data_IF_090304073535
#
_entry.id   IF_090304073535
#
_cell.length_a   1.000
_cell.length_b   1.000
_cell.length_c   1.000
_cell.angle_alpha   90.00
_cell.angle_beta   90.00
_cell.angle_gamma   90.00
#
_symmetry.space_group_name_H-M   'P 1'
#
loop_
_entity.id
_entity.type
_entity.pdbx_description
1 polymer ?
#
# COMPACT_ATOMS: atom_id res chain seq x y z
N UNK A 1 -29.93 -1.37 8.63
CA UNK A 1 -30.87 -0.57 7.13
C UNK A 1 -29.99 0.71 6.61
N UNK A 2 -29.56 0.74 5.91
CA UNK A 2 -28.85 1.95 5.16
C UNK A 2 -30.36 2.66 4.57
N UNK A 3 -30.18 4.11 4.59
CA UNK A 3 -31.07 4.84 3.94
C UNK A 3 -30.86 4.83 2.68
N UNK A 4 -32.33 4.49 2.00
CA UNK A 4 -32.19 4.21 0.42
C UNK A 4 -31.81 5.74 -0.78
N UNK A 5 -31.75 6.94 0.46
CA UNK A 5 -31.59 8.15 -0.37
C UNK A 5 -29.95 8.38 0.12
N UNK A 6 -28.85 8.53 -0.93
CA UNK A 6 -27.57 9.07 -0.78
C UNK A 6 -27.69 10.65 -0.90
N UNK A 7 -27.63 11.58 -0.20
CA UNK A 7 -27.76 12.94 -1.00
C UNK A 7 -26.66 13.16 -2.00
N UNK A 8 -26.57 13.24 -3.47
CA UNK A 8 -26.05 13.49 -4.08
C UNK A 8 -25.63 15.29 -4.30
N UNK A 9 -24.06 15.48 -4.10
CA UNK A 9 -23.77 16.98 -4.25
C UNK A 9 -22.71 17.35 -5.47
N UNK A 10 -23.05 17.90 -6.55
CA UNK A 10 -21.56 18.69 -7.32
C UNK A 10 -21.16 19.24 -6.64
N UNK A 11 -19.07 18.92 -7.16
CA UNK A 11 -18.27 20.17 -5.94
C UNK A 11 -17.16 19.96 -7.37
N UNK A 12 -17.38 20.85 -7.93
CA UNK A 12 -15.66 21.29 -8.72
C UNK A 12 -14.52 21.20 -7.76
N UNK A 13 -12.97 21.14 -8.68
CA UNK A 13 -12.01 21.09 -7.77
C UNK A 13 -11.39 22.51 -7.23
N UNK A 14 -12.58 22.93 -6.89
CA UNK A 14 -12.01 24.51 -6.37
C UNK A 14 -11.98 24.72 -5.24
N UNK A 15 -11.07 25.37 -4.54
CA UNK A 15 -10.88 25.70 -3.55
C UNK A 15 -12.21 25.90 -2.16
N UNK A 16 -12.82 26.69 -2.77
CA UNK A 16 -13.81 27.46 -1.80
C UNK A 16 -15.24 26.65 -1.80
N UNK A 17 -14.97 25.82 -2.77
CA UNK A 17 -16.40 24.67 -3.20
C UNK A 17 -15.92 23.75 -2.03
N UNK A 18 -14.44 22.86 -2.30
CA UNK A 18 -13.75 21.88 -1.56
C UNK A 18 -13.72 22.59 0.37
N UNK A 19 -13.93 23.50 0.80
CA UNK A 19 -13.57 24.48 2.11
C UNK A 19 -14.67 23.64 2.71
N UNK A 20 -16.09 23.97 1.77
CA UNK A 20 -17.08 23.81 2.18
C UNK A 20 -17.68 22.61 2.34
N UNK A 21 -17.56 21.39 1.24
CA UNK A 21 -17.53 20.24 1.22
C UNK A 21 -16.76 19.63 2.53
N UNK A 22 -15.82 19.77 3.00
CA UNK A 22 -15.27 19.05 4.00
C UNK A 22 -15.26 19.35 5.43
N UNK A 23 -15.92 20.82 5.20
CA UNK A 23 -17.06 20.80 6.91
C UNK A 23 -17.76 20.54 6.97
N UNK A 24 -18.75 19.94 5.82
CA UNK A 24 -19.67 19.04 5.67
C UNK A 24 -19.89 17.77 6.64
N UNK A 25 -18.24 16.95 6.84
CA UNK A 25 -18.54 15.72 6.74
C UNK A 25 -17.43 15.66 7.96
N UNK A 26 -17.07 14.57 7.92
CA UNK A 26 -15.97 14.02 9.71
C UNK A 26 -14.76 13.27 8.73
N UNK A 27 -14.97 12.63 7.66
CA UNK A 27 -14.28 11.86 6.97
C UNK A 27 -14.46 11.88 5.14
N UNK A 28 -13.81 12.14 4.37
CA UNK A 28 -13.81 12.23 2.66
C UNK A 28 -13.06 10.53 2.47
N UNK A 29 -13.56 9.63 1.72
CA UNK A 29 -12.81 8.25 0.71
C UNK A 29 -13.10 9.19 -0.94
N UNK A 30 -11.86 9.46 -1.18
CA UNK A 30 -11.26 9.73 -2.55
C UNK A 30 -10.99 8.80 -3.39
N UNK A 31 -11.68 8.44 -4.51
CA UNK A 31 -11.60 7.43 -5.67
C UNK A 31 -11.24 7.91 -6.82
N UNK A 32 -11.13 9.45 -7.01
CA UNK A 32 -10.85 10.47 -8.20
C UNK A 32 -9.44 10.25 -8.43
N UNK A 33 -9.15 9.27 -9.20
CA UNK A 33 -7.67 8.73 -9.91
C UNK A 33 -7.32 9.98 -11.25
N UNK A 34 -6.30 9.73 -11.58
CA UNK A 34 -4.68 9.72 -10.85
C UNK A 34 -5.11 10.72 -10.20
N UNK A 35 -4.64 10.71 -8.90
CA UNK A 35 -4.08 11.01 -7.97
C UNK A 35 -2.97 12.54 -7.78
N UNK A 36 -1.89 12.51 -8.74
CA UNK A 36 -1.16 13.50 -9.15
C UNK A 36 -2.05 14.58 -9.72
N UNK A 37 -3.48 14.55 -10.47
CA UNK A 37 -3.61 15.21 -11.57
C UNK A 37 -4.62 16.26 -10.32
N UNK A 38 -6.00 15.06 -9.56
CA UNK A 38 -6.53 15.73 -8.73
C UNK A 38 -6.90 15.17 -7.58
N UNK A 39 -5.75 14.78 -6.78
CA UNK A 39 -5.70 13.96 -5.57
C UNK A 39 -5.49 15.60 -4.47
N UNK A 40 -4.47 16.65 -5.03
CA UNK A 40 -4.26 17.27 -3.82
C UNK A 40 -5.01 18.76 -3.51
N UNK A 41 -5.91 18.95 -4.25
CA UNK A 41 -7.31 20.34 -3.70
C UNK A 41 -7.80 19.02 -2.73
N UNK A 42 -8.35 18.46 -2.54
CA UNK A 42 -8.69 17.80 -1.82
C UNK A 42 -8.27 16.82 -0.70
N UNK A 43 -7.04 16.44 -0.52
CA UNK A 43 -6.04 16.52 0.56
C UNK A 43 -5.91 17.64 1.27
N UNK A 44 -5.41 18.31 0.71
CA UNK A 44 -5.28 19.55 1.42
C UNK A 44 -6.61 20.64 2.21
N UNK A 45 -7.81 20.45 1.13
CA UNK A 45 -8.92 20.63 2.00
C UNK A 45 -9.02 20.69 3.38
N UNK A 46 -8.84 18.85 3.04
CA UNK A 46 -9.16 17.83 4.59
C UNK A 46 -8.03 18.49 5.19
N UNK A 47 -6.79 18.58 5.81
CA UNK A 47 -5.88 18.50 5.97
C UNK A 47 -5.47 20.29 6.45
N UNK A 48 -6.38 21.35 5.69
CA UNK A 48 -6.23 22.40 6.47
C UNK A 48 -8.08 22.31 7.61
N UNK A 49 -8.72 21.94 7.35
CA UNK A 49 -9.82 21.74 8.25
C UNK A 49 -10.49 20.78 9.24
N UNK A 50 -9.04 20.06 9.48
CA UNK A 50 -9.67 18.67 10.17
C UNK A 50 -10.31 17.60 9.67
N UNK A 51 -11.07 17.39 8.87
CA UNK A 51 -11.10 16.61 7.99
C UNK A 51 -10.72 15.52 7.40
N UNK A 52 -10.80 13.91 7.97
CA UNK A 52 -10.32 12.95 8.19
C UNK A 52 -10.28 12.78 6.12
N UNK A 53 -9.49 11.74 5.66
CA UNK A 53 -9.33 11.58 4.44
C UNK A 53 -8.77 10.11 4.23
N UNK A 54 -9.18 9.42 3.38
CA UNK A 54 -8.74 8.09 2.42
C UNK A 54 -8.94 7.92 1.04
N UNK A 55 -7.89 7.46 0.31
CA UNK A 55 -7.94 7.33 -0.62
C UNK A 55 -6.99 5.91 -1.46
N UNK A 56 -7.27 5.51 -2.25
CA UNK A 56 -6.73 4.43 -2.80
C UNK A 56 -5.57 4.63 -3.89
N UNK A 57 -5.13 5.61 -4.25
CA UNK A 57 -3.58 5.56 -4.48
C UNK A 57 -2.83 4.84 -4.46
N UNK A 58 -1.93 4.53 -5.71
CA UNK A 58 -0.30 3.94 -5.59
C UNK A 58 0.53 4.66 -5.84
N UNK A 59 0.47 6.17 -6.26
CA UNK A 59 0.93 7.22 -6.41
C UNK A 59 2.41 7.58 -5.60
N UNK A 60 3.60 6.80 -5.18
CA UNK A 60 4.62 6.93 -4.20
C UNK A 60 4.97 8.21 -4.68
N UNK A 61 5.05 8.52 -5.68
CA UNK A 61 5.79 10.52 -5.73
C UNK A 61 4.64 11.60 -5.72
N UNK A 62 3.46 11.41 -5.82
CA UNK A 62 2.54 11.70 -5.08
C UNK A 62 2.37 12.28 -3.50
N UNK A 63 2.62 11.27 -3.42
CA UNK A 63 2.49 10.89 -1.70
C UNK A 63 3.54 11.81 -0.92
N UNK A 64 4.87 11.36 -1.83
CA UNK A 64 5.92 11.70 -0.95
C UNK A 64 5.85 13.49 -0.90
N UNK A 65 5.30 13.91 -2.20
CA UNK A 65 4.93 15.26 -2.14
C UNK A 65 4.04 15.70 -1.44
N UNK A 66 2.65 15.37 -1.39
CA UNK A 66 2.35 15.47 -0.04
C UNK A 66 2.30 15.52 1.10
N UNK A 67 3.48 14.67 1.74
CA UNK A 67 4.06 14.40 3.08
C UNK A 67 4.50 15.83 3.09
N UNK A 68 5.59 16.33 2.26
CA UNK A 68 6.66 17.55 2.44
C UNK A 68 5.79 18.52 2.38
N UNK A 69 4.25 18.69 1.60
CA UNK A 69 3.38 19.83 1.94
C UNK A 69 2.70 20.12 2.98
N UNK A 70 1.85 19.03 3.29
CA UNK A 70 0.83 18.71 3.97
C UNK A 70 0.90 17.90 5.55
N UNK A 71 1.76 17.38 5.67
CA UNK A 71 1.53 16.34 6.64
C UNK A 71 1.79 17.59 8.74
N UNK A 72 2.61 18.25 8.23
CA UNK A 72 2.62 18.93 9.47
C UNK A 72 0.95 20.27 9.61
N UNK A 73 0.65 20.30 8.50
CA UNK A 73 -0.36 21.12 8.34
C UNK A 73 -1.87 20.22 8.98
N UNK A 74 -1.60 18.95 8.65
CA UNK A 74 -2.44 17.58 9.23
C UNK A 74 -2.48 17.75 10.30
N UNK A 75 -1.20 17.25 11.41
CA UNK A 75 -0.97 17.28 12.45
C UNK A 75 -1.70 18.24 13.22
N UNK A 76 -1.48 19.39 12.48
CA UNK A 76 -1.68 20.93 13.65
C UNK A 76 -3.80 20.76 13.66
N UNK A 77 -4.42 20.58 12.20
CA UNK A 77 -5.21 20.49 12.03
C UNK A 77 -6.21 19.46 12.57
N UNK A 78 -5.47 18.43 13.58
CA UNK A 78 -5.99 16.84 14.03
C UNK A 78 -6.82 16.25 12.60
N UNK A 79 -5.82 16.63 11.12
CA UNK A 79 -6.62 15.81 9.87
C UNK A 79 -6.13 14.65 10.29
N UNK A 80 -6.33 13.24 10.21
CA UNK A 80 -5.69 11.61 9.95
C UNK A 80 -6.36 11.62 8.60
N UNK A 81 -5.17 11.26 7.48
CA UNK A 81 -5.02 11.68 6.59
C UNK A 81 -4.39 10.59 5.97
N UNK A 82 -5.14 8.85 5.28
CA UNK A 82 -4.11 7.87 4.98
C UNK A 82 -4.25 7.74 3.49
N UNK A 83 -3.46 8.00 2.42
CA UNK A 83 -3.29 7.73 1.46
C UNK A 83 -2.98 6.06 1.52
N UNK A 84 -2.79 5.61 0.37
CA UNK A 84 -2.64 4.14 -0.65
C UNK A 84 -3.80 3.19 0.95
N UNK A 85 -4.89 3.61 1.15
CA UNK A 85 -6.03 2.73 1.99
C UNK A 85 -6.89 1.65 0.83
N UNK A 86 -6.11 1.28 -0.30
CA UNK A 86 -6.66 0.54 -1.34
C UNK A 86 -5.69 -1.02 -1.29
N UNK A 87 -6.52 -2.01 -2.15
CA UNK A 87 -5.83 -3.22 -2.01
C UNK A 87 -4.40 -3.11 -2.57
N UNK A 88 -3.71 -2.44 -3.02
CA UNK A 88 -2.14 -2.35 -3.51
C UNK A 88 -1.50 -2.20 -2.59
N UNK A 89 -1.66 -1.85 -1.28
CA UNK A 89 -0.86 -1.54 -0.44
C UNK A 89 -0.83 -1.92 0.90
N UNK A 90 -2.52 -1.89 1.01
CA UNK A 90 -3.08 -2.57 2.50
C UNK A 90 -2.75 -3.97 2.84
N UNK A 91 -2.94 -4.52 2.35
CA UNK A 91 -1.85 -5.86 2.59
C UNK A 91 -0.43 -6.09 3.25
N UNK A 92 0.53 -5.11 2.20
CA UNK A 92 1.37 -5.30 2.56
C UNK A 92 1.67 -4.48 3.79
N UNK A 93 1.41 -3.67 3.98
CA UNK A 93 1.59 -2.78 5.61
C UNK A 93 0.68 -3.35 6.96
N UNK A 94 -0.18 -4.04 6.66
CA UNK A 94 -0.88 -4.62 7.75
C UNK A 94 -0.12 -5.95 8.14
N UNK A 95 0.41 -6.58 6.87
CA UNK A 95 1.23 -7.85 7.00
C UNK A 95 2.92 -7.56 7.68
N UNK A 96 3.36 -6.62 7.46
CA UNK A 96 4.39 -5.56 8.29
C UNK A 96 4.05 -5.49 9.77
N UNK A 97 2.92 -4.79 9.85
CA UNK A 97 2.74 -4.31 11.25
C UNK A 97 2.16 -6.19 12.13
N UNK A 98 1.29 -6.52 11.61
CA UNK A 98 1.11 -7.82 12.31
C UNK A 98 2.46 -8.76 12.72
N UNK A 99 3.14 -9.59 11.20
CA UNK A 99 4.59 -9.52 11.57
C UNK A 99 5.26 -9.52 12.93
N UNK A 100 5.73 -8.07 12.84
CA UNK A 100 6.01 -7.11 13.59
C UNK A 100 6.08 -7.11 15.53
N UNK A 101 4.57 -6.84 15.64
CA UNK A 101 3.60 -7.44 16.18
C UNK A 101 3.42 -8.78 16.62
N UNK A 102 3.62 -9.68 16.32
CA UNK A 102 3.61 -11.24 16.63
C UNK A 102 5.23 -11.83 17.23
N UNK A 103 5.99 -10.68 16.02
CA UNK A 103 7.86 -11.35 16.70
C UNK A 103 7.60 -10.69 18.05
N UNK A 104 7.47 -9.23 18.66
CA UNK A 104 7.23 -9.12 19.69
C UNK A 104 6.67 -9.85 21.14
N UNK A 105 5.62 -10.21 20.47
CA UNK A 105 4.62 -10.49 21.50
C UNK A 105 5.03 -12.22 21.96
N UNK A 106 5.49 -12.58 20.91
CA UNK A 106 5.83 -14.56 21.09
C UNK A 106 7.32 -14.12 21.88
N UNK A 107 8.37 -13.29 21.34
CA UNK A 107 9.83 -13.45 21.71
C UNK A 107 10.19 -12.31 22.87
N UNK A 108 9.41 -11.56 22.48
CA UNK A 108 9.92 -9.97 23.51
C UNK A 108 11.01 -9.28 22.56
N UNK A 109 11.16 -10.05 21.31
CA UNK A 109 12.12 -9.16 20.63
C UNK A 109 11.78 -8.62 19.17
N UNK A 110 13.08 -7.37 18.91
CA UNK A 110 12.07 -6.95 17.96
C UNK A 110 12.16 -7.77 16.27
N UNK A 111 11.59 -7.00 15.61
CA UNK A 111 11.58 -7.67 14.48
C UNK A 111 12.67 -6.71 13.38
N UNK A 112 13.30 -7.58 12.89
CA UNK A 112 14.61 -7.05 11.94
C UNK A 112 13.80 -7.33 10.42
N UNK A 113 13.24 -8.04 10.25
CA UNK A 113 12.81 -8.30 8.78
C UNK A 113 11.32 -8.73 8.71
N UNK A 114 10.71 -7.99 7.77
CA UNK A 114 9.37 -8.90 7.19
C UNK A 114 9.19 -9.13 5.62
N UNK A 115 8.66 -10.11 5.16
CA UNK A 115 8.75 -10.61 4.41
C UNK A 115 6.85 -11.05 3.98
N UNK A 116 6.90 -10.50 2.81
CA UNK A 116 5.67 -10.93 2.18
C UNK A 116 5.67 -11.43 0.69
N UNK A 117 4.65 -12.16 0.38
CA UNK A 117 4.79 -12.44 -1.16
C UNK A 117 3.17 -13.07 -1.80
N UNK A 118 2.91 -12.53 -2.51
CA UNK A 118 1.83 -12.73 -3.18
C UNK A 118 1.65 -14.32 -3.81
N UNK A 119 1.03 -15.02 -2.72
CA UNK A 119 1.12 -16.76 -3.20
C UNK A 119 0.21 -17.09 -4.21
N UNK A 120 -0.92 -16.47 -4.23
CA UNK A 120 -1.80 -16.97 -5.45
C UNK A 120 -2.85 -16.06 -5.62
N UNK A 121 -3.21 -15.32 -6.63
CA UNK A 121 -4.51 -14.38 -6.96
C UNK A 121 -5.24 -15.05 -8.37
N UNK A 122 -6.05 -14.24 -8.19
CA UNK A 122 -7.35 -14.67 -9.72
C UNK A 122 -8.04 -12.71 -9.25
N UNK A 123 -7.72 -11.53 -10.31
CA UNK A 123 -8.11 -10.77 -10.11
C UNK A 123 -7.73 -9.92 -11.28
N UNK A 124 -8.68 -8.87 -12.10
CA UNK A 124 -8.20 -8.41 -13.12
C UNK A 124 -7.36 -7.19 -12.39
N UNK A 125 -6.83 -6.46 -13.76
CA UNK A 125 -6.10 -5.17 -13.49
C UNK A 125 -6.90 -4.21 -13.97
N UNK A 126 -7.24 -3.32 -12.61
CA UNK A 126 -7.96 -2.14 -13.36
C UNK A 126 -7.39 -0.82 -14.34
N UNK A 127 -8.09 -0.23 -15.23
CA UNK A 127 -7.59 0.63 -16.14
C UNK A 127 -7.02 1.92 -15.81
N UNK A 128 -7.52 2.25 -14.45
CA UNK A 128 -6.26 3.62 -13.83
C UNK A 128 -5.51 2.83 -13.01
N UNK A 129 -5.35 1.95 -12.51
CA UNK A 129 -3.47 0.79 -11.83
C UNK A 129 -3.00 1.37 -13.28
N UNK A 130 -3.43 0.79 -14.59
CA UNK A 130 -2.02 0.20 -15.52
C UNK A 130 -1.96 2.16 -16.28
N UNK A 131 -2.99 3.05 -16.17
CA UNK A 131 -2.79 4.37 -16.73
C UNK A 131 -1.86 5.14 -15.33
N UNK A 132 -1.88 4.97 -14.50
CA UNK A 132 -1.24 5.78 -13.54
C UNK A 132 0.12 5.49 -13.67
N UNK A 133 0.63 4.22 -13.85
CA UNK A 133 2.03 3.78 -14.46
C UNK A 133 2.79 4.71 -15.48
N UNK A 134 1.77 4.34 -16.16
CA UNK A 134 2.25 5.26 -17.59
C UNK A 134 2.29 6.70 -17.19
N UNK A 135 1.48 8.03 -16.62
CA UNK A 135 1.67 8.77 -16.23
C UNK A 135 2.37 9.10 -15.06
N UNK A 136 3.06 8.16 -14.24
CA UNK A 136 3.76 8.83 -13.42
C UNK A 136 5.56 8.86 -14.64
N UNK A 137 5.78 8.11 -15.33
CA UNK A 137 6.80 8.29 -16.39
C UNK A 137 6.90 9.48 -16.89
N UNK A 138 5.63 10.14 -17.67
CA UNK A 138 5.40 11.38 -18.12
C UNK A 138 5.47 12.59 -17.47
N UNK A 139 5.18 12.26 -16.11
CA UNK A 139 4.92 13.79 -15.17
C UNK A 139 5.92 14.12 -14.40
N UNK A 140 6.69 12.84 -13.66
CA UNK A 140 7.73 12.79 -12.89
C UNK A 140 9.45 12.71 -13.27
N UNK A 141 10.01 13.64 -13.22
CA UNK A 141 11.34 13.17 -13.84
C UNK A 141 11.82 11.91 -13.18
N UNK A 142 12.79 11.39 -14.22
CA UNK A 142 14.13 9.87 -13.53
C UNK A 142 14.50 10.23 -11.99
N UNK A 143 14.83 11.59 -11.55
CA UNK A 143 15.79 11.57 -10.75
C UNK A 143 14.64 12.04 -9.33
N UNK A 144 13.18 12.28 -9.64
CA UNK A 144 12.61 12.53 -8.73
C UNK A 144 11.96 11.50 -8.47
N UNK A 145 11.60 10.10 -9.30
CA UNK A 145 11.52 9.18 -9.33
C UNK A 145 12.16 7.87 -8.47
N UNK A 146 13.33 8.03 -8.99
CA UNK A 146 14.26 7.30 -7.82
C UNK A 146 14.68 8.01 -6.77
N UNK A 147 14.32 8.91 -6.61
CA UNK A 147 14.66 9.61 -4.64
C UNK A 147 13.17 9.58 -4.02
N UNK A 148 11.94 9.43 -4.96
CA UNK A 148 10.54 9.00 -4.15
C UNK A 148 10.46 7.92 -3.96
N UNK A 149 10.41 6.97 -5.32
CA UNK A 149 10.93 5.42 -4.60
C UNK A 149 11.75 4.78 -3.65
N UNK A 150 12.70 5.56 -3.25
CA UNK A 150 13.29 4.73 -2.44
C UNK A 150 12.24 4.17 -1.22
N UNK A 151 13.26 2.91 -1.02
CA UNK A 151 12.69 2.01 0.33
C UNK A 151 11.70 3.07 1.24
N UNK A 152 13.06 4.19 1.86
CA UNK A 152 12.46 4.71 2.97
C UNK A 152 12.38 6.25 2.93
N UNK A 153 12.12 6.41 1.65
CA UNK A 153 11.73 8.16 0.98
C UNK A 153 10.37 8.54 1.97
N UNK A 154 9.15 7.97 2.22
CA UNK A 154 8.16 8.27 2.83
C UNK A 154 7.91 8.39 4.20
N UNK A 155 9.51 7.68 5.00
CA UNK A 155 9.51 7.34 6.46
C UNK A 155 9.79 9.17 6.67
N UNK A 156 9.07 9.21 8.41
CA UNK A 156 9.35 10.42 8.59
C UNK A 156 11.05 10.25 9.61
N UNK A 157 11.56 9.30 9.59
CA UNK A 157 12.76 9.29 10.18
C UNK A 157 13.87 8.42 9.34
N UNK A 158 15.36 8.62 9.64
CA UNK A 158 16.34 8.06 8.82
C UNK A 158 16.52 7.19 9.06
N UNK A 159 16.63 6.37 8.05
CA UNK A 159 17.02 4.64 8.08
C UNK A 159 18.45 4.27 8.52
N UNK A 160 19.24 4.43 9.53
CA UNK A 160 20.30 4.23 9.55
C UNK A 160 20.74 2.53 10.33
N UNK A 161 21.48 2.36 9.48
CA UNK A 161 21.91 0.98 9.74
C UNK A 161 20.54 -0.57 9.28
N UNK A 162 20.07 -0.23 8.30
CA UNK A 162 19.00 -0.75 8.17
C UNK A 162 19.79 -2.17 7.78
N UNK A 163 18.85 -3.22 7.58
CA UNK A 163 19.60 -4.74 6.99
C UNK A 163 19.26 -4.83 5.71
N UNK A 164 20.30 -5.47 4.50
CA UNK A 164 20.08 -5.48 3.30
C UNK A 164 18.70 -5.97 2.85
N UNK A 165 18.41 -6.42 1.68
CA UNK A 165 17.84 -6.97 1.19
C UNK A 165 18.19 -8.78 1.92
N UNK A 166 17.07 -10.04 2.01
CA UNK A 166 17.44 -11.25 1.93
C UNK A 166 18.37 -11.56 1.03
N UNK A 167 19.52 -12.57 1.16
CA UNK A 167 20.32 -13.15 0.85
C UNK A 167 19.89 -14.38 0.58
N UNK A 168 19.97 -15.02 -0.49
CA UNK A 168 19.71 -16.64 -0.96
C UNK A 168 20.50 -17.55 -1.42
N UNK A 169 20.64 -18.40 -1.84
CA UNK A 169 21.81 -18.98 -1.99
C UNK A 169 22.10 -19.03 -3.67
N UNK A 170 23.46 -19.10 -3.30
CA UNK A 170 24.33 -18.43 -4.78
C UNK A 170 23.63 -18.62 -6.04
N UNK A 171 23.58 -19.49 -6.35
CA UNK A 171 22.23 -20.33 -7.56
C UNK A 171 21.12 -19.44 -7.79
N UNK A 172 20.37 -19.20 -6.78
CA UNK A 172 19.37 -18.08 -6.78
C UNK A 172 19.72 -16.81 -6.62
N UNK A 173 20.64 -16.40 -5.80
CA UNK A 173 21.19 -14.89 -5.94
C UNK A 173 21.69 -14.63 -7.68
N UNK A 174 22.50 -15.55 -8.33
CA UNK A 174 22.58 -14.72 -9.85
C UNK A 174 21.78 -14.48 -10.85
N UNK A 175 20.43 -15.03 -10.58
CA UNK A 175 19.36 -15.16 -10.97
C UNK A 175 18.54 -13.94 -10.04
N UNK A 176 18.62 -13.44 -9.04
CA UNK A 176 17.98 -12.20 -8.62
C UNK A 176 16.59 -12.87 -8.11
N UNK A 177 16.97 -14.37 -7.77
CA UNK A 177 15.28 -15.03 -7.34
C UNK A 177 15.84 -15.01 -5.85
N UNK A 178 15.13 -15.97 -4.92
CA UNK A 178 14.82 -16.01 -3.63
C UNK A 178 14.54 -17.73 -3.41
N UNK A 179 14.64 -18.42 -2.83
CA UNK A 179 13.73 -20.03 -2.23
C UNK A 179 13.68 -19.44 -0.63
N UNK A 180 12.08 -19.72 -0.23
CA UNK A 180 11.83 -19.06 1.28
C UNK A 180 10.97 -20.69 1.16
N UNK A 181 11.34 -21.84 1.98
CA UNK A 181 10.57 -22.49 2.36
C UNK A 181 8.86 -22.25 2.60
N UNK A 182 9.44 -21.71 3.93
CA UNK A 182 8.07 -20.90 4.66
C UNK A 182 6.86 -20.27 3.98
N UNK A 183 7.25 -19.10 2.69
CA UNK A 183 6.54 -18.82 1.69
C UNK A 183 6.14 -19.70 0.29
N UNK A 184 6.66 -21.07 0.50
CA UNK A 184 6.44 -21.64 -0.83
C UNK A 184 7.00 -21.82 -1.65
N UNK A 185 8.67 -21.40 -1.59
CA UNK A 185 9.47 -22.25 -2.39
C UNK A 185 10.23 -20.61 -2.76
N UNK A 186 9.88 -20.92 -4.81
CA UNK A 186 10.51 -19.93 -5.41
C UNK A 186 9.96 -18.72 -5.54
N UNK A 187 10.50 -17.26 -5.49
CA UNK A 187 9.93 -16.15 -4.94
C UNK A 187 11.10 -15.27 -6.06
N UNK A 188 10.08 -14.52 -7.30
CA UNK A 188 10.76 -13.84 -8.01
C UNK A 188 9.52 -11.93 -7.44
N UNK A 189 10.02 -11.01 -8.51
CA UNK A 189 10.08 -9.58 -8.09
C UNK A 189 8.23 -9.71 -8.04
N UNK A 190 8.34 -9.05 -6.59
CA UNK A 190 6.14 -8.31 -6.86
C UNK A 190 6.38 -7.44 -7.30
N UNK A 191 4.72 -7.07 -8.12
CA UNK A 191 4.65 -6.56 -9.19
C UNK A 191 4.45 -5.07 -8.50
N UNK A 192 4.53 -4.78 -6.91
CA UNK A 192 3.77 -3.83 -6.48
C UNK A 192 5.04 -3.25 -5.40
N UNK A 193 6.38 -4.49 -5.39
CA UNK A 193 7.22 -4.30 -4.74
C UNK A 193 7.81 -3.21 -4.08
N UNK A 194 7.79 -2.29 -4.75
CA UNK A 194 8.56 -0.46 -4.87
C UNK A 194 7.60 0.43 -4.14
N UNK A 195 6.06 0.11 -4.61
CA UNK A 195 5.37 0.86 -4.02
C UNK A 195 5.18 0.60 -1.90
N UNK A 196 5.00 -0.99 -2.28
CA UNK A 196 4.33 -1.54 -0.85
C UNK A 196 5.39 -1.67 0.09
N UNK A 197 7.03 -1.38 -0.23
CA UNK A 197 8.36 -1.12 0.39
C UNK A 197 7.84 0.32 1.27
N UNK A 198 7.87 1.19 0.32
CA UNK A 198 7.47 2.43 0.81
C UNK A 198 6.86 3.00 1.97
N UNK A 199 5.68 2.48 2.13
CA UNK A 199 4.15 2.61 2.76
C UNK A 199 4.64 1.70 4.08
N UNK A 200 4.92 0.40 4.12
CA UNK A 200 5.22 -0.51 5.09
C UNK A 200 6.41 -0.04 5.85
N UNK A 201 8.10 0.83 5.31
CA UNK A 201 8.73 1.91 6.19
C UNK A 201 8.24 3.00 6.39
N UNK A 202 7.50 3.43 5.84
CA UNK A 202 6.36 4.95 6.86
C UNK A 202 5.80 4.55 7.65
N UNK A 203 5.16 3.29 7.93
CA UNK A 203 5.03 2.89 8.94
C UNK A 203 5.87 2.48 10.51
N UNK A 204 6.53 1.87 9.72
CA UNK A 204 7.56 2.06 10.42
C UNK A 204 8.56 3.18 11.37
N UNK A 205 8.76 4.08 10.30
CA UNK A 205 9.07 5.41 11.00
C UNK A 205 7.97 5.34 11.96
N UNK A 206 6.75 5.85 11.35
CA UNK A 206 5.98 6.29 12.73
C UNK A 206 5.57 5.39 13.82
N UNK A 207 5.81 4.40 13.75
CA UNK A 207 5.94 3.67 15.10
C UNK A 207 7.65 3.67 15.97
N UNK A 208 8.24 4.64 15.30
CA UNK A 208 9.65 4.66 16.32
C UNK A 208 9.42 5.35 17.84
N UNK A 209 8.49 5.75 17.92
CA UNK A 209 7.91 6.48 18.97
C UNK A 209 6.90 5.90 19.74
N UNK A 210 6.61 4.68 19.26
CA UNK A 210 5.45 4.13 19.82
C UNK A 210 6.15 3.52 20.88
N UNK A 211 4.84 3.04 22.03
CA UNK A 211 5.33 1.93 22.75
C UNK A 211 5.50 0.60 22.06
N UNK A 212 5.32 -0.03 20.85
CA UNK A 212 5.27 -1.46 20.15
C UNK A 212 5.98 -1.00 18.83
N UNK A 213 7.22 -0.54 18.90
CA UNK A 213 8.43 -0.12 17.26
C UNK A 213 8.32 -1.43 16.94
N UNK A 214 8.26 -1.44 15.58
CA UNK A 214 8.53 -2.88 14.43
C UNK A 214 10.36 -3.25 14.75
N UNK A 215 11.21 -2.18 15.06
CA UNK A 215 12.55 -2.74 15.71
C UNK A 215 13.30 -1.69 14.67
N UNK A 216 14.90 -1.41 15.20
CA UNK A 216 15.31 -0.42 14.81
C UNK A 216 15.85 -0.40 13.53
N UNK A 217 16.11 -1.85 12.90
CA UNK A 217 16.75 -2.20 11.87
C UNK A 217 16.07 -3.01 11.25
N UNK A 218 14.31 -2.58 11.19
CA UNK A 218 13.22 -3.51 10.57
C UNK A 218 13.39 -3.38 9.23
N UNK A 219 13.32 -4.14 8.14
CA UNK A 219 13.30 -4.04 6.29
C UNK A 219 11.74 -4.95 6.16
N UNK A 220 11.09 -4.16 5.72
CA UNK A 220 10.30 -5.25 4.63
C UNK A 220 10.77 -5.14 3.44
N UNK A 221 10.26 -6.48 2.66
CA UNK A 221 10.37 -7.00 1.27
C UNK A 221 9.08 -7.63 0.89
N UNK A 222 8.62 -7.23 -0.62
CA UNK A 222 7.56 -7.75 -1.32
C UNK A 222 7.82 -8.73 -2.32
N UNK A 223 7.50 -10.01 -2.56
CA UNK A 223 7.82 -10.97 -3.75
C UNK A 223 6.07 -11.76 -4.33
N UNK A 224 6.51 -11.97 -5.58
CA UNK A 224 5.15 -12.96 -5.98
C UNK A 224 6.00 -14.47 -5.79
N UNK A 225 4.92 -15.65 -5.00
CA UNK A 225 5.87 -16.84 -5.87
C UNK A 225 5.43 -17.84 -7.06
N UNK A 226 6.65 -18.04 -7.26
CA UNK A 226 6.61 -18.98 -8.90
C UNK A 226 6.58 -20.26 -8.78
N UNK A 227 5.98 -20.98 -9.73
CA UNK A 227 5.79 -22.24 -9.54
C UNK A 227 7.30 -23.00 -9.80
N UNK A 228 7.80 -22.67 -10.37
CA UNK A 228 9.76 -22.58 -10.56
C UNK A 228 10.66 -21.71 -10.72
N UNK A 229 11.80 -22.13 -11.13
CA UNK A 229 12.67 -21.07 -11.23
C UNK A 229 12.56 -20.46 -12.59
N UNK A 230 12.60 -21.28 -13.75
CA UNK A 230 11.98 -20.28 -15.22
C UNK A 230 10.75 -20.04 -15.71
N UNK A 231 9.69 -20.38 -14.64
CA UNK A 231 8.62 -19.12 -14.30
C UNK A 231 9.11 -18.44 -13.68
N UNK A 232 9.78 -18.18 -13.06
CA UNK A 232 10.22 -16.74 -11.91
C UNK A 232 11.10 -15.79 -12.54
N UNK A 233 12.04 -16.78 -13.61
CA UNK A 233 13.25 -15.87 -14.66
C UNK A 233 12.11 -15.16 -15.78
N UNK A 234 11.21 -15.73 -16.38
CA UNK A 234 10.20 -15.55 -17.51
C UNK A 234 9.52 -14.41 -16.82
N UNK A 235 8.98 -14.18 -15.71
CA UNK A 235 8.28 -12.95 -15.09
C UNK A 235 9.44 -11.66 -14.66
N UNK A 236 10.35 -12.30 -14.11
CA UNK A 236 11.64 -11.08 -14.09
C UNK A 236 12.00 -10.34 -15.04
N UNK A 237 11.99 -11.30 -16.20
CA UNK A 237 12.65 -10.70 -17.83
C UNK A 237 11.40 -9.99 -18.06
N UNK A 238 10.12 -10.24 -17.94
CA UNK A 238 9.30 -9.82 -18.87
C UNK A 238 8.94 -8.66 -17.98
N UNK A 239 8.59 -8.29 -16.96
CA UNK A 239 8.51 -7.18 -16.07
C UNK A 239 9.74 -6.29 -16.23
N UNK A 240 11.20 -6.49 -16.29
CA UNK A 240 12.26 -6.06 -16.46
C UNK A 240 12.33 -5.17 -17.77
N UNK A 241 12.19 -5.70 -18.67
CA UNK A 241 12.16 -5.41 -20.36
C UNK A 241 10.50 -4.66 -20.12
N UNK A 242 9.44 -4.47 -19.53
CA UNK A 242 8.34 -3.67 -19.83
C UNK A 242 8.84 -3.12 -19.24
N UNK A 243 9.74 -2.30 -18.04
CA UNK A 243 10.25 -1.25 -17.06
C UNK A 243 11.11 -0.59 -18.25
N UNK A 244 11.60 -1.40 -18.47
CA UNK A 244 12.96 -0.74 -19.44
C UNK A 244 12.22 -0.14 -20.93
N UNK A 245 11.34 -0.44 -21.51
CA UNK A 245 10.90 -0.09 -22.82
C UNK A 245 10.10 1.04 -22.11
N UNK A 246 9.27 1.38 -21.07
CA UNK A 246 8.29 2.39 -20.89
C UNK A 246 9.39 3.52 -20.48
N UNK A 247 10.41 3.04 -19.51
CA UNK A 247 11.59 3.91 -19.06
C UNK A 247 12.12 4.97 -20.22
N UNK A 248 12.50 4.46 -21.47
CA UNK A 248 12.91 5.17 -22.59
C UNK A 248 11.49 5.81 -23.01
N UNK A 249 11.92 6.91 -23.82
CA UNK A 249 11.05 7.96 -23.86
C UNK A 249 10.32 7.95 -25.38
N UNK A 250 11.25 7.22 -26.70
CA UNK A 250 11.13 7.22 -27.78
C UNK A 250 10.25 5.80 -27.39
N UNK A 251 10.46 4.39 -26.94
CA UNK A 251 9.74 3.27 -26.76
C UNK A 251 8.86 3.73 -26.21
N UNK A 252 8.62 4.48 -25.43
CA UNK A 252 7.06 4.94 -24.46
C UNK A 252 6.33 5.35 -25.80
N UNK A 253 6.68 6.32 -25.91
CA UNK A 253 5.50 7.28 -26.87
C UNK A 253 5.36 6.65 -28.18
N UNK A 254 5.62 5.42 -28.45
CA UNK A 254 5.36 4.48 -29.97
C UNK A 254 4.68 3.35 -28.83
N UNK A 255 4.81 2.50 -27.53
CA UNK A 255 3.72 1.82 -27.49
C UNK A 255 2.59 1.96 -25.96
N UNK A 256 2.47 3.51 -25.64
CA UNK A 256 1.42 3.96 -24.99
C UNK A 256 0.17 4.13 -25.22
N UNK A 257 0.38 4.41 -26.62
CA UNK A 257 -0.88 4.62 -27.48
C UNK A 257 -1.35 3.38 -27.94
N UNK A 258 -0.99 2.15 -28.11
CA UNK A 258 -0.83 0.65 -28.62
C UNK A 258 -1.24 -0.09 -26.81
N UNK A 259 -0.71 0.61 -25.79
CA UNK A 259 -1.46 0.39 -24.15
C UNK A 259 -2.71 0.62 -24.21
N UNK A 260 -2.92 1.94 -24.55
CA UNK A 260 -4.17 2.83 -24.09
C UNK A 260 -5.45 2.00 -24.83
N UNK A 261 -4.74 1.77 -26.07
CA UNK A 261 -6.18 1.36 -27.25
C UNK A 261 -6.34 -0.41 -26.83
N UNK A 262 -5.29 -1.50 -26.51
CA UNK A 262 -5.74 -2.74 -26.14
C UNK A 262 -5.71 -3.41 -25.00
N UNK A 263 -5.10 -2.72 -24.12
CA UNK A 263 -4.81 -3.34 -22.64
C UNK A 263 -5.15 -2.92 -21.74
N UNK A 264 -4.93 -1.16 -21.40
CA UNK A 264 -5.94 -0.16 -20.60
C UNK A 264 -7.17 0.20 -20.67
N UNK A 265 -8.13 -0.53 -19.85
CA UNK A 265 -9.39 -0.24 -20.41
C UNK A 265 -9.39 1.24 -19.98
N UNK A 266 -10.65 1.89 -20.88
CA UNK A 266 -10.87 2.72 -20.55
C UNK A 266 -11.44 3.78 -19.10
N UNK A 267 -11.23 4.93 -19.13
CA UNK A 267 -11.29 5.64 -17.96
C UNK A 267 -12.81 5.39 -17.60
N UNK A 268 -12.72 4.61 -16.69
CA UNK A 268 -14.75 4.30 -15.53
C UNK A 268 -14.67 3.02 -16.35
N UNK A 269 -13.85 2.46 -16.99
CA UNK A 269 -13.97 1.03 -17.04
C UNK A 269 -13.28 0.06 -16.55
N UNK A 270 -13.89 -1.30 -16.08
CA UNK A 270 -13.39 -2.47 -15.47
C UNK A 270 -13.86 -3.78 -15.48
N UNK A 271 -13.35 -4.81 -14.53
CA UNK A 271 -13.78 -5.77 -14.40
C UNK A 271 -15.73 -6.14 -14.38
N UNK A 272 -16.05 -6.85 -14.57
CA UNK A 272 -18.08 -6.45 -14.78
C UNK A 272 -18.16 -7.35 -13.80
N UNK A 273 -19.53 -6.96 -12.86
CA UNK A 273 -19.57 -7.52 -11.24
C UNK A 273 -19.43 -8.92 -11.58
N UNK A 274 -19.67 -9.45 -12.84
CA UNK A 274 -19.93 -11.11 -13.47
C UNK A 274 -18.42 -11.97 -13.11
N UNK A 275 -17.35 -10.62 -13.88
CA UNK A 275 -16.13 -11.97 -13.79
C UNK A 275 -15.62 -11.43 -12.35
N UNK A 276 -15.92 -10.82 -11.41
CA UNK A 276 -15.45 -10.52 -10.08
C UNK A 276 -15.47 -11.62 -9.00
N UNK A 277 -16.56 -12.61 -9.62
CA UNK A 277 -17.12 -13.22 -8.60
C UNK A 277 -16.61 -14.89 -8.22
N UNK A 278 -15.85 -15.23 -8.74
CA UNK A 278 -14.48 -15.66 -8.68
C UNK A 278 -13.05 -14.78 -8.39
N UNK A 279 -12.87 -13.46 -8.26
CA UNK A 279 -11.90 -13.39 -7.79
C UNK A 279 -11.21 -13.52 -6.33
N UNK A 280 -9.98 -13.85 -5.91
CA UNK A 280 -9.65 -14.10 -4.65
C UNK A 280 -8.10 -13.53 -5.04
N UNK A 281 -7.72 -13.19 -3.37
CA UNK A 281 -5.91 -12.87 -2.89
C UNK A 281 -5.30 -13.40 -1.74
N UNK A 282 -4.32 -14.13 -2.10
CA UNK A 282 -3.91 -15.22 -1.32
C UNK A 282 -2.18 -14.22 -1.06
N UNK A 283 -2.15 -14.25 0.34
CA UNK A 283 -0.74 -13.36 0.81
C UNK A 283 -0.02 -14.35 1.76
N UNK A 284 1.19 -14.36 2.00
CA UNK A 284 2.03 -15.11 2.78
C UNK A 284 2.98 -14.47 3.62
N UNK A 285 3.25 -14.32 4.88
CA UNK A 285 4.15 -13.51 5.22
C UNK A 285 5.15 -14.35 6.62
N UNK A 286 6.36 -13.93 6.24
CA UNK A 286 7.51 -14.01 7.76
C UNK A 286 8.17 -13.05 8.09
N UNK A 287 7.78 -13.04 9.37
CA UNK A 287 8.22 -12.18 10.34
C UNK A 287 9.46 -12.74 10.87
N UNK A 288 10.93 -12.24 11.02
CA UNK A 288 12.34 -12.31 11.49
C UNK A 288 12.44 -11.49 12.46
N UNK A 289 12.65 -12.25 13.68
CA UNK A 289 13.36 -11.87 14.93
C UNK A 289 14.98 -11.01 14.73
N UNK A 290 15.23 -10.33 15.14
CA UNK A 290 16.63 -9.04 15.38
C UNK A 290 18.20 -10.59 15.89
N UNK A 291 17.72 -11.36 15.80
CA UNK A 291 18.53 -12.61 16.38
C UNK A 291 18.63 -13.62 14.46
N UNK A 292 17.56 -13.51 13.77
CA UNK A 292 17.81 -14.04 13.14
C UNK A 292 16.81 -15.47 13.10
N UNK A 293 16.97 -15.98 13.99
CA UNK A 293 16.11 -17.17 14.60
C UNK A 293 14.81 -17.52 15.12
N UNK A 294 14.24 -16.91 15.34
CA UNK A 294 13.28 -16.84 15.55
C UNK A 294 12.35 -16.46 14.36
N UNK A 295 11.18 -16.93 14.19
CA UNK A 295 10.48 -16.83 12.80
C UNK A 295 8.95 -16.68 13.37
N UNK A 296 8.02 -16.08 12.69
CA UNK A 296 6.24 -16.27 12.42
C UNK A 296 5.89 -16.37 11.42
N UNK A 297 5.20 -16.98 11.01
CA UNK A 297 4.32 -16.66 9.86
C UNK A 297 3.06 -16.16 9.46
N UNK A 298 2.69 -15.41 9.04
CA UNK A 298 0.87 -15.38 8.93
C UNK A 298 0.41 -15.16 7.10
N UNK A 299 -0.69 -15.43 7.21
CA UNK A 299 -1.95 -15.18 6.10
C UNK A 299 -2.88 -14.14 6.17
N UNK A 300 -2.87 -13.72 4.96
CA UNK A 300 -3.98 -13.01 4.76
C UNK A 300 -4.65 -13.29 3.41
N UNK A 301 -5.90 -13.63 3.47
CA UNK A 301 -6.88 -14.28 2.26
C UNK A 301 -7.98 -13.87 2.36
N UNK A 302 -8.31 -13.06 1.35
CA UNK A 302 -9.87 -12.48 0.48
C UNK A 302 -10.33 -13.96 -0.84
N UNK A 303 -11.59 -13.47 -0.57
CA UNK A 303 -12.45 -13.89 -1.48
C UNK A 303 -12.65 -12.86 -2.39
N UNK A 304 -12.21 -11.71 -2.60
CA UNK A 304 -12.17 -10.09 -3.48
C UNK A 304 -10.72 -10.18 -4.22
N UNK A 305 -11.11 -9.76 -5.07
CA UNK A 305 -10.10 -8.98 -5.87
C UNK A 305 -10.04 -7.45 -6.27
N UNK A 306 -9.25 -7.33 -6.99
CA UNK A 306 -9.11 -5.24 -7.13
C UNK A 306 -10.17 -4.32 -6.17
N UNK A 307 -11.36 -4.45 -7.22
CA UNK A 307 -12.32 -3.67 -6.47
C UNK A 307 -12.80 -3.68 -4.84
N UNK A 308 -13.20 -5.10 -4.70
CA UNK A 308 -14.02 -5.46 -3.89
C UNK A 308 -13.07 -5.53 -2.73
N UNK A 309 -11.94 -5.54 -2.55
CA UNK A 309 -10.92 -5.94 -1.58
C UNK A 309 -10.94 -4.14 -1.21
N UNK A 310 -10.44 -3.37 -2.05
CA UNK A 310 -10.18 -2.10 -1.87
C UNK A 310 -11.29 -1.43 -1.09
N UNK A 311 -12.80 -1.61 -1.81
CA UNK A 311 -13.47 -1.25 -0.49
C UNK A 311 -13.76 -2.03 0.49
N UNK A 312 -13.66 -3.11 0.83
CA UNK A 312 -13.48 -3.57 2.03
C UNK A 312 -12.48 -2.59 2.98
N UNK A 313 -11.19 -2.29 2.69
CA UNK A 313 -9.88 -2.01 2.68
C UNK A 313 -10.51 -0.56 3.37
N UNK A 314 -10.93 0.43 2.62
CA UNK A 314 -11.44 1.97 2.96
C UNK A 314 -12.95 1.57 3.55
N UNK A 315 -14.01 0.56 3.69
CA UNK A 315 -14.74 1.22 4.58
C UNK A 315 -14.40 0.55 6.00
N UNK A 316 -13.54 -0.60 6.13
CA UNK A 316 -13.02 -0.73 7.32
C UNK A 316 -11.66 0.19 8.13
N UNK A 317 -10.76 1.10 7.26
CA UNK A 317 -10.52 2.15 7.62
C UNK A 317 -11.61 2.99 8.20
N UNK A 318 -12.34 3.16 7.07
CA UNK A 318 -13.50 5.15 7.89
C UNK A 318 -14.03 4.30 8.78
N UNK A 319 -14.89 2.73 9.53
CA UNK A 319 -15.32 2.44 10.28
C UNK A 319 -14.64 2.67 11.60
N UNK A 320 -12.86 2.76 11.36
CA UNK A 320 -12.07 2.39 13.10
C UNK A 320 -12.05 4.12 12.50
N UNK A 321 -11.95 4.84 11.88
CA UNK A 321 -11.75 6.41 12.20
C UNK A 321 -13.15 6.97 13.02
N UNK A 322 -14.34 6.47 12.55
CA UNK A 322 -15.46 7.28 12.65
C UNK A 322 -16.15 6.65 14.05
N UNK A 323 -15.93 5.15 14.05
CA UNK A 323 -16.57 4.21 15.20
C UNK A 323 -15.97 3.56 15.80
N UNK A 324 -14.66 3.69 15.33
CA UNK A 324 -13.46 2.93 16.70
C UNK A 324 -13.12 3.63 17.97
N UNK A 325 -12.29 2.94 18.60
CA UNK A 325 -11.86 3.67 19.64
C UNK A 325 -10.82 4.46 19.20
N UNK A 326 -10.37 5.45 18.34
CA UNK A 326 -8.99 5.88 17.53
C UNK A 326 -8.09 6.46 18.67
N UNK A 327 -8.44 6.93 19.95
CA UNK A 327 -7.12 7.30 20.77
C UNK A 327 -6.60 6.06 21.24
N UNK A 328 -7.09 4.86 21.15
CA UNK A 328 -6.26 3.47 21.24
C UNK A 328 -5.19 2.68 20.45
N UNK A 329 -5.50 3.98 18.97
CA UNK A 329 -4.51 3.33 17.51
C UNK A 329 -2.95 4.31 17.86
N UNK A 330 -2.35 3.98 17.02
CA UNK A 330 -0.78 4.66 16.41
C UNK A 330 -1.68 6.01 15.64
N UNK A 331 -2.29 6.22 15.21
CA UNK A 331 -3.16 7.07 14.21
C UNK A 331 -3.75 8.51 15.54
N UNK A 332 -4.26 7.83 16.61
CA UNK A 332 -5.06 8.79 17.44
C UNK A 332 -3.57 9.30 18.43
N UNK A 333 -2.77 8.63 18.83
CA UNK A 333 -1.41 9.02 19.54
C UNK A 333 -0.80 9.89 18.71
N UNK A 334 -0.59 9.54 17.73
CA UNK A 334 -0.11 11.03 16.37
C UNK A 334 -1.04 11.92 16.46
N UNK A 335 -2.26 12.47 16.68
CA UNK A 335 -3.15 13.44 16.64
C UNK A 335 -2.92 13.55 15.49
N UNK A 336 -3.34 13.41 14.39
CA UNK A 336 -3.11 13.71 13.02
C UNK A 336 -1.83 13.75 11.81
N UNK A 337 -1.93 14.06 10.94
CA UNK A 337 -1.15 13.98 9.88
C UNK A 337 -1.35 13.36 8.70
N UNK A 338 -0.27 12.95 7.65
CA UNK A 338 0.00 11.77 6.78
C UNK A 338 0.06 10.21 6.83
N UNK A 339 -0.59 9.67 6.86
CA UNK A 339 -0.60 8.05 8.01
C UNK A 339 -0.41 6.86 7.38
N UNK A 340 -0.12 6.14 7.31
CA UNK A 340 -0.40 4.81 6.43
C UNK A 340 -1.85 3.98 7.42
N UNK A 341 -2.26 2.67 6.70
CA UNK A 341 -3.07 2.43 7.40
C UNK A 341 -2.89 1.12 8.17
N UNK A 342 -1.65 0.85 8.71
CA UNK A 342 -1.28 0.31 9.98
C UNK A 342 -1.33 0.97 11.04
N UNK A 343 -1.12 2.15 10.81
CA UNK A 343 -1.27 2.91 12.10
C UNK A 343 -2.73 3.01 12.75
N UNK A 344 -3.83 2.16 11.89
CA UNK A 344 -4.84 2.05 12.70
C UNK A 344 -4.71 1.16 13.72
N UNK A 345 -3.78 0.14 13.69
CA UNK A 345 -3.60 -0.86 14.53
C UNK A 345 -5.13 -2.12 14.71
N UNK A 346 -4.48 -2.46 15.88
CA UNK A 346 -5.09 -4.10 16.07
C UNK A 346 -6.67 -4.04 15.39
N UNK A 347 -7.58 -2.49 16.09
CA UNK A 347 -8.65 -2.11 15.39
C UNK A 347 -8.93 -2.31 13.98
N UNK A 348 -8.40 -2.21 12.67
CA UNK A 348 -8.23 -2.20 11.80
C UNK A 348 -7.94 -4.07 11.08
N UNK A 349 -7.01 -4.43 12.29
CA UNK A 349 -7.14 -5.83 11.64
C UNK A 349 -8.32 -6.66 11.94
N UNK A 350 -8.84 -6.68 13.06
CA UNK A 350 -10.01 -6.98 13.67
C UNK A 350 -11.18 -6.51 12.67
N UNK A 351 -11.27 -5.38 12.36
CA UNK A 351 -12.43 -4.98 10.84
C UNK A 351 -12.44 -5.27 9.64
N UNK A 352 -10.68 -5.35 9.55
CA UNK A 352 -10.78 -6.54 7.85
C UNK A 352 -11.20 -7.58 8.07
N UNK A 353 -10.93 -8.90 9.34
CA UNK A 353 -11.66 -9.75 9.41
C UNK A 353 -12.66 -9.98 9.45
N UNK A 354 -13.41 -9.06 10.13
CA UNK A 354 -15.32 -8.66 9.73
C UNK A 354 -15.59 -8.76 8.27
N UNK A 355 -14.67 -7.89 8.05
CA UNK A 355 -14.96 -7.39 6.22
C UNK A 355 -15.17 -8.12 5.58
N UNK A 356 -14.33 -9.66 5.55
CA UNK A 356 -13.91 -10.76 4.63
C UNK A 356 -12.66 -10.73 4.02
N UNK A 357 -11.72 -10.03 4.87
CA UNK A 357 -10.39 -10.05 4.65
C UNK A 357 -9.80 -10.97 5.51
N UNK A 358 -9.31 -11.83 5.69
CA UNK A 358 -8.53 -12.90 7.22
C UNK A 358 -7.56 -12.99 6.92
N UNK A 359 -6.97 -12.42 7.65
CA UNK A 359 -5.90 -12.10 8.53
C UNK A 359 -5.49 -13.26 9.52
N UNK A 360 -4.52 -14.03 9.16
CA UNK A 360 -4.28 -15.19 10.68
C UNK A 360 -2.45 -15.32 11.24
N UNK A 361 -2.25 -15.89 11.88
CA UNK A 361 -0.60 -15.89 12.64
C UNK A 361 -0.74 -17.21 12.67
N UNK A 362 0.16 -18.29 12.41
CA UNK A 362 0.19 -19.32 12.28
C UNK A 362 0.83 -19.64 13.67
N UNK A 363 0.29 -21.11 14.61
CA UNK A 363 0.52 -21.18 15.77
C UNK A 363 1.85 -21.25 16.48
#
# INVERSE_FOLDING_TARGET
MLKDSTDVETCELEKDQLDNLVKKTKLIISTVGPFMFYGEPVLAACASHGTHYLDSTGEVPWIYDMVAKYDALAKTSHSIIIPECGLDSVPADIMAYVLAREVRKRYSKACERAIMTLYAAKTGISGGTALTMLELLNNYSLSHLAKSMHPYSLSPVKADNVVGPPKGSLLYRLFGLLSIAELGGVQTTGLMASVDECIAHRSWGLYQTSSNPYGPKFRFNEYMRSRNIFTGLAVKFALGLAGLLLALPPTRWLLAPLMKRFIIPSPGEGPTRESMKNDFMSYRGLGIAEDGKQKVTAKLDTAHGGYGATAITLSAAAHVILRGRLEDTEAGRLGGGILTPATLGDQYVETLNKFGMKISVDK
#
